data_IF_325862057676
#
_entry.id   IF_325862057676
#
_cell.length_a   1.000
_cell.length_b   1.000
_cell.length_c   1.000
_cell.angle_alpha   90.00
_cell.angle_beta   90.00
_cell.angle_gamma   90.00
#
_symmetry.space_group_name_H-M   'P 1'
#
loop_
_entity.id
_entity.type
_entity.pdbx_description
1 polymer ?
#
# COMPACT_ATOMS: atom_id res chain seq x y z
N UNK A 1 -9.57 23.68 17.74
CA UNK A 1 -8.31 22.54 17.81
C UNK A 1 -8.29 21.74 16.59
N UNK A 2 -7.65 22.02 15.81
CA UNK A 2 -7.64 20.97 14.58
C UNK A 2 -7.21 19.90 14.82
N UNK A 3 -7.93 18.50 14.30
CA UNK A 3 -7.90 17.53 14.58
C UNK A 3 -6.92 17.24 12.82
N UNK A 4 -6.13 16.01 13.03
CA UNK A 4 -5.60 15.23 11.86
C UNK A 4 -6.32 14.50 11.77
N UNK A 5 -6.29 13.80 10.13
CA UNK A 5 -6.75 13.01 9.37
C UNK A 5 -6.00 12.00 9.07
N UNK A 6 -5.96 10.82 9.24
CA UNK A 6 -5.06 9.73 8.75
C UNK A 6 -5.38 9.30 7.27
N UNK A 7 -4.98 9.58 6.20
CA UNK A 7 -5.22 8.45 4.97
C UNK A 7 -4.84 7.24 4.51
N UNK A 8 -5.33 6.28 4.46
CA UNK A 8 -4.75 5.25 3.78
C UNK A 8 -4.46 4.49 2.54
N UNK A 9 -3.02 4.87 2.22
CA UNK A 9 -2.68 5.32 0.99
C UNK A 9 -2.47 3.91 -0.06
N UNK A 10 -2.21 2.61 1.12
CA UNK A 10 -1.61 1.67 0.55
C UNK A 10 -2.42 1.15 -0.61
N UNK A 11 -3.20 1.16 -0.41
CA UNK A 11 -3.74 0.59 -1.97
C UNK A 11 -3.50 1.34 -3.62
N UNK A 12 -3.80 2.78 -3.30
CA UNK A 12 -3.12 3.29 -4.06
C UNK A 12 -1.67 2.75 -4.77
N UNK A 13 -1.02 3.06 -4.10
CA UNK A 13 0.57 3.07 -4.34
C UNK A 13 0.90 1.61 -4.23
N UNK A 14 -0.04 0.41 -4.20
CA UNK A 14 0.10 -0.72 -4.61
C UNK A 14 -0.17 -1.16 -5.79
N UNK A 15 -1.07 -0.49 -6.45
CA UNK A 15 -1.43 -0.47 -7.83
C UNK A 15 -0.36 0.26 -8.54
N UNK A 16 -0.12 1.72 -7.83
CA UNK A 16 0.32 2.10 -9.13
C UNK A 16 1.81 1.78 -9.23
N UNK A 17 2.36 1.12 -8.43
CA UNK A 17 3.41 0.19 -8.36
C UNK A 17 3.65 -0.77 -9.02
N UNK A 18 2.60 -1.58 -9.26
CA UNK A 18 2.67 -2.78 -10.00
C UNK A 18 2.34 -2.91 -11.40
N UNK A 19 1.54 -1.46 -11.70
CA UNK A 19 0.84 -1.40 -13.11
C UNK A 19 2.62 -0.52 -13.72
N UNK A 20 3.59 0.49 -13.38
CA UNK A 20 4.45 0.67 -13.79
C UNK A 20 5.91 -0.17 -13.66
N UNK A 21 5.56 -1.02 -13.09
CA UNK A 21 5.98 -2.71 -13.14
C UNK A 21 5.99 -3.12 -13.79
N UNK A 22 5.06 -3.07 -14.09
CA UNK A 22 4.03 -4.26 -16.07
C UNK A 22 4.13 -5.45 -14.68
N UNK A 23 3.70 -5.55 -13.69
CA UNK A 23 3.44 -6.42 -12.70
C UNK A 23 1.83 -7.59 -12.61
N UNK A 24 1.66 -8.52 -13.12
CA UNK A 24 0.37 -9.38 -12.41
C UNK A 24 0.06 -8.93 -11.14
N UNK A 25 -1.15 -9.18 -11.08
CA UNK A 25 -1.72 -9.30 -9.16
C UNK A 25 -1.07 -10.77 -8.79
N UNK A 26 -0.80 -11.86 -9.17
CA UNK A 26 -0.08 -13.09 -8.97
C UNK A 26 1.39 -13.13 -9.27
N UNK A 27 2.03 -11.81 -10.35
CA UNK A 27 3.34 -11.57 -10.10
C UNK A 27 3.82 -11.10 -8.32
N UNK A 28 3.35 -9.83 -8.66
CA UNK A 28 3.41 -9.00 -7.52
C UNK A 28 3.39 -10.06 -5.43
N UNK A 29 2.29 -10.80 -5.95
CA UNK A 29 1.94 -11.93 -4.76
C UNK A 29 2.93 -12.59 -4.41
N UNK A 30 3.40 -12.81 -5.39
CA UNK A 30 4.58 -13.67 -5.31
C UNK A 30 6.07 -13.63 -4.39
N UNK A 31 5.74 -11.99 -4.93
CA UNK A 31 6.97 -11.47 -4.55
C UNK A 31 6.98 -10.93 -3.02
N UNK A 32 5.61 -10.71 -2.32
CA UNK A 32 5.33 -10.54 -1.11
C UNK A 32 5.15 -11.81 -0.56
N UNK A 33 4.51 -12.74 -0.72
CA UNK A 33 4.74 -14.34 -0.61
C UNK A 33 2.83 -14.34 -0.08
N UNK A 34 2.03 -13.69 -1.18
CA UNK A 34 0.25 -14.01 -0.58
C UNK A 34 -0.25 -13.97 -2.06
N UNK A 35 -1.54 -14.61 -1.74
CA UNK A 35 -2.02 -14.54 -2.67
C UNK A 35 -2.32 -13.33 -3.90
N UNK A 36 -2.97 -14.11 -5.54
CA UNK A 36 -2.99 -12.68 -6.38
C UNK A 36 -4.63 -12.26 -5.56
N UNK A 37 -5.53 -13.15 -4.80
CA UNK A 37 -6.56 -12.50 -4.37
C UNK A 37 -6.38 -11.61 -3.00
N UNK A 38 -4.89 -11.61 -2.45
CA UNK A 38 -4.49 -10.74 -1.15
C UNK A 38 -4.42 -9.78 -2.19
N UNK A 39 -3.53 -9.45 -3.19
CA UNK A 39 -3.21 -8.18 -3.42
C UNK A 39 -4.53 -7.88 -4.13
N UNK A 40 -5.53 -7.90 -4.96
CA UNK A 40 -6.67 -7.48 -5.46
C UNK A 40 -7.59 -7.07 -4.25
N UNK A 41 -7.62 -7.48 -3.08
CA UNK A 41 -8.48 -6.81 -1.79
C UNK A 41 -7.74 -5.90 -1.29
N UNK A 42 -6.50 -5.70 -1.32
CA UNK A 42 -5.83 -4.58 -1.02
C UNK A 42 -5.91 -3.08 -2.00
N UNK A 43 -6.07 -3.22 -2.96
CA UNK A 43 -5.68 -2.67 -4.17
C UNK A 43 -7.17 -1.96 -4.25
N UNK A 44 -8.47 -3.11 -3.86
CA UNK A 44 -10.08 -2.20 -3.58
C UNK A 44 -9.98 -1.52 -2.48
N UNK A 45 -9.10 -1.77 -1.54
CA UNK A 45 -9.63 -1.18 -0.02
C UNK A 45 -10.11 -2.16 0.87
N UNK A 46 -10.63 -3.46 0.30
CA UNK A 46 -11.57 -4.58 0.67
C UNK A 46 -10.69 -4.71 1.82
N UNK A 47 -9.55 -4.74 2.54
CA UNK A 47 -9.06 -5.27 3.49
C UNK A 47 -7.64 -4.72 3.36
N UNK A 48 -6.58 -4.25 4.60
CA UNK A 48 -5.48 -4.30 4.61
C UNK A 48 -4.41 -4.87 4.83
N UNK A 49 -3.29 -4.77 4.25
CA UNK A 49 -2.21 -5.93 4.71
C UNK A 49 -1.62 -5.68 6.18
N UNK A 50 -1.17 -6.91 6.68
CA UNK A 50 -1.28 -7.11 7.76
C UNK A 50 0.28 -6.25 7.94
N UNK A 51 0.13 -5.60 9.49
CA UNK A 51 1.85 -4.80 9.48
C UNK A 51 2.62 -5.55 9.29
N UNK A 52 2.62 -7.06 9.11
CA UNK A 52 4.09 -7.47 8.74
C UNK A 52 4.78 -7.13 7.95
N UNK A 53 3.72 -7.73 7.38
CA UNK A 53 3.75 -7.02 5.64
C UNK A 53 4.40 -5.42 5.27
N UNK A 54 4.33 -4.50 5.81
CA UNK A 54 4.58 -3.12 5.31
C UNK A 54 5.74 -3.10 5.32
N UNK A 55 7.24 -3.50 6.08
CA UNK A 55 8.34 -3.41 6.01
C UNK A 55 8.69 -3.85 4.66
N UNK A 56 8.48 -4.96 4.61
CA UNK A 56 8.98 -5.64 2.89
C UNK A 56 8.15 -4.90 1.97
N UNK A 57 6.69 -4.35 1.75
CA UNK A 57 6.71 -4.12 1.06
C UNK A 57 7.01 -2.40 0.57
N UNK A 58 7.08 -1.46 1.58
CA UNK A 58 7.81 -0.66 1.70
C UNK A 58 9.69 -0.46 0.81
N UNK A 59 10.08 -1.80 1.19
CA UNK A 59 11.64 -2.13 0.88
C UNK A 59 11.35 -2.43 -0.80
N UNK A 60 10.22 -3.23 -1.00
CA UNK A 60 10.23 -3.29 -2.66
C UNK A 60 9.83 -2.30 -3.05
N UNK A 61 8.70 -1.66 -2.37
CA UNK A 61 8.19 -0.14 -3.72
C UNK A 61 9.08 0.54 -3.41
N UNK A 62 10.73 0.86 -2.61
CA UNK A 62 11.45 1.40 -2.40
C UNK A 62 10.52 3.05 -1.72
N UNK A 63 10.09 2.81 -0.93
CA UNK A 63 9.68 3.58 0.18
C UNK A 63 9.84 3.27 1.39
N UNK A 64 9.01 4.65 2.33
CA UNK A 64 9.03 4.33 3.69
C UNK A 64 7.58 3.93 4.01
N UNK A 65 7.36 3.51 4.91
CA UNK A 65 6.64 3.05 5.77
C UNK A 65 5.40 4.36 5.53
N UNK A 66 5.77 5.16 6.62
CA UNK A 66 5.09 6.45 6.57
C UNK A 66 4.59 6.64 5.25
N UNK A 67 5.39 6.73 4.04
CA UNK A 67 4.61 6.74 2.67
C UNK A 67 3.53 6.33 2.64
N UNK A 68 2.65 5.14 3.25
CA UNK A 68 1.56 4.56 2.75
C UNK A 68 0.55 4.96 3.63
N UNK A 69 1.02 6.20 4.64
CA UNK A 69 -0.40 6.79 5.46
C UNK A 69 0.09 8.53 5.09
N UNK A 70 -1.10 8.93 4.57
CA UNK A 70 -1.41 10.61 4.57
C UNK A 70 -1.89 10.90 5.56
N UNK A 71 -0.88 12.51 5.92
CA UNK A 71 -1.72 13.33 6.69
C UNK A 71 -2.59 14.26 6.49
N UNK A 72 -3.90 14.26 6.31
CA UNK A 72 -4.69 15.45 5.56
C UNK A 72 -4.48 16.37 6.81
N UNK A 73 -3.31 17.23 6.50
CA UNK A 73 -2.87 18.66 7.45
C UNK A 73 -3.09 19.88 7.56
N UNK A 74 -4.75 20.71 8.07
CA UNK A 74 -4.79 22.16 8.00
C UNK A 74 -3.35 22.79 7.86
N UNK A 75 -3.38 23.56 7.02
CA UNK A 75 -2.41 24.52 6.70
C UNK A 75 -2.93 25.45 7.96
N UNK A 76 -1.60 25.86 9.08
CA UNK A 76 -2.17 26.59 9.90
C UNK A 76 -2.06 28.21 9.68
#
# INVERSE_FOLDING_TARGET
>A
MTMRTYHITIADRIKAYRDASRLTQSEFGKMIGVSAQAIYKWEKGICYPDMLFLPHLAQIMDCKIDDFFQTDEESL
#
